data_IF_520800518854
#
_entry.id   IF_520800518854
#
_cell.length_a   1.000
_cell.length_b   1.000
_cell.length_c   1.000
_cell.angle_alpha   90.00
_cell.angle_beta   90.00
_cell.angle_gamma   90.00
#
_symmetry.space_group_name_H-M   'P 1'
#
loop_
_entity.id
_entity.type
_entity.pdbx_description
1 polymer ?
#
# COMPACT_ATOMS: atom_id res chain seq x y z
N UNK A 1 19.26 -8.48 7.28
CA UNK A 1 17.92 -7.38 8.05
C UNK A 1 16.83 -7.45 6.65
N UNK A 2 15.46 -7.54 7.47
CA UNK A 2 14.31 -7.55 6.29
C UNK A 2 14.09 -5.70 6.26
N UNK A 3 14.79 -5.24 5.02
CA UNK A 3 14.10 -3.79 4.77
C UNK A 3 12.43 -3.54 5.15
N UNK A 4 12.26 -4.26 4.93
CA UNK A 4 10.53 -3.90 5.22
C UNK A 4 9.30 -4.28 6.26
N UNK A 5 8.70 -3.62 6.73
CA UNK A 5 8.17 -4.47 7.88
C UNK A 5 7.33 -5.96 7.10
N UNK A 6 7.30 -6.54 8.11
CA UNK A 6 6.44 -7.30 8.31
C UNK A 6 4.65 -7.72 8.33
N UNK A 7 3.98 -8.68 7.69
CA UNK A 7 2.76 -8.24 8.28
C UNK A 7 2.36 -8.58 9.61
N UNK A 8 1.20 -7.43 9.79
CA UNK A 8 0.96 -7.54 11.61
C UNK A 8 0.30 -8.75 12.05
N UNK A 9 -0.55 -9.54 11.02
CA UNK A 9 -1.12 -10.65 11.49
C UNK A 9 -0.53 -11.76 9.99
N UNK A 10 0.05 -12.36 10.48
CA UNK A 10 0.49 -13.33 9.43
C UNK A 10 -0.55 -14.77 9.42
N UNK A 11 -1.44 -15.04 10.18
CA UNK A 11 -2.39 -15.60 10.21
C UNK A 11 -3.81 -15.25 9.09
N UNK A 12 -4.13 -13.66 8.80
CA UNK A 12 -4.89 -12.99 8.42
C UNK A 12 -4.56 -13.16 6.19
N UNK A 13 -3.15 -12.82 6.23
CA UNK A 13 -2.53 -13.65 5.10
C UNK A 13 -3.59 -14.38 4.03
N UNK A 14 -3.81 -13.63 2.91
CA UNK A 14 -4.54 -14.07 1.77
C UNK A 14 -6.22 -14.11 2.28
N UNK A 15 -6.35 -13.41 3.26
CA UNK A 15 -7.92 -13.68 3.59
C UNK A 15 -8.61 -12.42 3.28
N UNK A 16 -7.58 -11.03 3.05
CA UNK A 16 -8.53 -9.88 2.71
C UNK A 16 -8.55 -10.13 1.21
N UNK A 17 -9.63 -9.52 1.18
CA UNK A 17 -10.52 -9.13 0.01
C UNK A 17 -9.57 -8.55 -1.52
N UNK A 18 -9.89 -9.70 -2.65
CA UNK A 18 -9.38 -9.05 -4.13
C UNK A 18 -8.80 -7.49 -4.51
N UNK A 19 -10.23 -7.23 -4.65
CA UNK A 19 -10.61 -6.14 -4.62
C UNK A 19 -10.63 -4.96 -3.69
N UNK A 20 -9.58 -4.18 -3.58
CA UNK A 20 -9.44 -3.20 -2.48
C UNK A 20 -9.17 -1.53 -3.51
N UNK A 21 -9.17 -0.57 -2.85
CA UNK A 21 -8.49 0.96 -2.95
C UNK A 21 -7.23 0.77 -3.54
N UNK A 22 -6.98 1.29 -4.71
CA UNK A 22 -5.55 0.94 -5.52
C UNK A 22 -5.03 2.84 -5.31
N UNK A 23 -3.48 3.06 -4.76
CA UNK A 23 -3.69 4.45 -4.49
C UNK A 23 -4.20 5.17 -3.02
N UNK A 24 -3.86 6.33 -3.10
CA UNK A 24 -4.21 7.31 -2.18
C UNK A 24 -3.87 7.52 -0.82
N UNK A 25 -3.43 8.26 0.07
CA UNK A 25 -3.04 8.57 1.08
C UNK A 25 -1.23 8.89 1.22
N UNK A 26 -0.89 9.28 2.39
CA UNK A 26 0.65 9.73 2.20
C UNK A 26 1.41 8.55 3.41
N UNK A 27 0.36 8.39 4.57
CA UNK A 27 0.91 7.12 5.44
C UNK A 27 0.10 5.93 5.64
N UNK A 28 1.20 5.32 6.30
CA UNK A 28 0.12 3.90 6.33
C UNK A 28 0.41 3.38 8.08
N UNK A 29 -0.62 2.98 8.73
CA UNK A 29 -0.77 2.85 9.78
C UNK A 29 0.04 1.47 10.23
N UNK A 30 -0.41 0.21 9.26
CA UNK A 30 0.20 -1.95 9.47
C UNK A 30 0.63 -2.10 8.09
N UNK A 31 1.20 -2.83 7.87
CA UNK A 31 1.62 -3.48 6.35
C UNK A 31 0.03 -5.01 7.02
N UNK A 32 0.05 -5.14 5.76
CA UNK A 32 -1.46 -6.59 6.14
C UNK A 32 -1.01 -7.84 5.42
N UNK A 33 -0.61 -7.80 4.10
CA UNK A 33 0.10 -9.07 3.39
C UNK A 33 0.87 -8.17 2.26
N UNK A 34 1.55 -8.98 1.65
CA UNK A 34 2.23 -8.47 0.26
C UNK A 34 1.69 -9.49 -0.68
N UNK A 35 1.36 -8.82 -1.38
CA UNK A 35 0.13 -9.64 -2.59
C UNK A 35 1.48 -9.68 -4.19
N UNK A 36 1.07 -10.58 -5.00
CA UNK A 36 1.93 -11.24 -6.18
C UNK A 36 0.69 -10.93 -7.05
N UNK A 37 0.48 -10.21 -8.21
CA UNK A 37 -0.60 -10.81 -9.18
C UNK A 37 0.06 -11.43 -10.16
N UNK A 38 -0.79 -12.09 -10.46
CA UNK A 38 -0.12 -13.16 -11.57
C UNK A 38 -1.37 -13.14 -12.73
N UNK A 39 -1.36 -12.64 -13.78
CA UNK A 39 -1.50 -13.13 -15.26
C UNK A 39 -1.16 -14.60 -15.92
N UNK A 40 -2.23 -15.31 -15.71
CA UNK A 40 -1.74 -16.66 -16.58
C UNK A 40 -1.71 -16.40 -17.68
N UNK A 41 -0.97 -17.09 -18.52
CA UNK A 41 -0.92 -17.24 -20.68
C UNK A 41 -2.51 -17.38 -20.89
N UNK A 42 -2.99 -16.81 -22.27
CA UNK A 42 -4.63 -16.86 -22.72
C UNK A 42 -4.73 -18.35 -22.60
N UNK A 43 -4.07 -19.52 -22.54
CA UNK A 43 -4.22 -20.93 -22.42
C UNK A 43 -4.89 -21.55 -21.04
N UNK A 44 -4.28 -20.49 -20.14
CA UNK A 44 -4.85 -21.16 -18.71
C UNK A 44 -6.12 -20.74 -18.14
N UNK A 45 -7.31 -20.94 -18.36
CA UNK A 45 -8.43 -20.11 -17.84
C UNK A 45 -7.96 -18.77 -17.30
N UNK A 46 -7.61 -17.93 -17.86
CA UNK A 46 -8.16 -16.65 -18.20
C UNK A 46 -8.26 -16.04 -16.86
N UNK A 47 -8.08 -16.61 -15.78
CA UNK A 47 -8.62 -15.19 -14.49
C UNK A 47 -7.14 -14.63 -13.83
N UNK A 48 -7.21 -13.34 -13.54
CA UNK A 48 -5.82 -12.62 -12.78
C UNK A 48 -6.08 -13.53 -11.27
N UNK A 49 -5.26 -13.79 -10.46
CA UNK A 49 -4.97 -14.36 -9.40
C UNK A 49 -3.73 -13.55 -8.48
N UNK A 50 -3.63 -13.46 -7.44
CA UNK A 50 -2.76 -12.88 -6.78
C UNK A 50 -2.57 -14.16 -5.50
N UNK A 51 -1.27 -14.40 -5.10
CA UNK A 51 -0.60 -15.30 -4.12
C UNK A 51 -0.17 -13.62 -2.93
N UNK A 52 -0.65 -14.03 -1.48
CA UNK A 52 -0.55 -13.17 -0.30
C UNK A 52 1.09 -13.75 0.21
N UNK A 53 1.84 -13.26 1.08
CA UNK A 53 2.84 -13.23 1.87
C UNK A 53 2.94 -11.91 3.16
N UNK A 54 3.58 -12.84 3.65
CA UNK A 54 3.62 -12.43 5.29
C UNK A 54 5.19 -11.09 5.14
N UNK A 55 5.74 -11.33 4.20
CA UNK A 55 7.37 -10.40 4.17
C UNK A 55 7.39 -10.32 2.22
N UNK A 56 7.67 -9.27 2.34
CA UNK A 56 8.83 -8.93 0.79
C UNK A 56 9.19 -9.89 0.41
N UNK A 57 10.27 -10.32 1.13
CA UNK A 57 10.84 -11.06 0.52
C UNK A 57 10.98 -12.56 -0.07
N UNK A 58 9.84 -13.08 0.96
CA UNK A 58 9.15 -14.07 0.09
C UNK A 58 8.05 -14.25 -0.94
N UNK A 59 7.32 -12.76 -0.90
CA UNK A 59 6.65 -11.91 -2.12
C UNK A 59 7.30 -11.89 -3.73
N UNK A 60 8.72 -11.05 -3.40
CA UNK A 60 9.70 -11.08 -4.58
C UNK A 60 10.40 -12.34 -4.91
N UNK A 61 10.76 -13.07 -4.29
CA UNK A 61 11.37 -14.40 -4.65
C UNK A 61 10.32 -15.32 -5.66
N UNK A 62 8.94 -15.43 -5.17
CA UNK A 62 7.99 -15.67 -5.84
C UNK A 62 7.70 -15.10 -7.42
N UNK A 63 7.69 -13.85 -7.47
CA UNK A 63 7.38 -12.86 -8.54
C UNK A 63 8.79 -13.44 -9.51
N UNK A 64 9.89 -13.55 -8.90
CA UNK A 64 11.19 -13.87 -9.89
C UNK A 64 11.08 -14.72 -10.22
N UNK A 65 9.91 -15.72 -10.03
CA UNK A 65 10.13 -17.49 -10.46
C UNK A 65 8.54 -17.65 -10.94
N UNK A 66 7.90 -16.82 -10.85
CA UNK A 66 6.52 -17.02 -11.32
C UNK A 66 6.26 -15.99 -13.18
N UNK A 67 6.20 -16.77 -14.25
CA UNK A 67 5.70 -16.06 -15.24
C UNK A 67 4.43 -15.59 -15.45
N UNK A 68 4.22 -14.35 -16.15
CA UNK A 68 3.09 -13.22 -16.01
C UNK A 68 3.24 -12.48 -14.81
N UNK A 69 3.92 -13.29 -14.06
CA UNK A 69 3.78 -12.10 -12.08
C UNK A 69 3.88 -10.78 -12.50
N UNK A 70 3.73 -9.93 -11.73
CA UNK A 70 4.27 -9.06 -11.43
C UNK A 70 5.16 -8.84 -10.38
N UNK A 71 5.73 -7.08 -10.23
CA UNK A 71 6.46 -6.86 -9.13
C UNK A 71 5.48 -6.94 -7.94
N UNK A 72 5.90 -7.28 -6.80
CA UNK A 72 4.85 -7.11 -5.24
C UNK A 72 4.30 -5.85 -5.15
N UNK A 73 2.83 -6.06 -4.93
CA UNK A 73 2.68 -4.53 -4.09
C UNK A 73 1.92 -5.01 -2.59
N UNK A 74 1.54 -3.90 -2.09
CA UNK A 74 1.61 -3.87 -0.71
C UNK A 74 0.44 -3.99 -0.17
N UNK A 75 -0.68 -4.75 0.76
CA UNK A 75 -2.10 -4.41 1.15
C UNK A 75 -1.64 -3.33 2.71
N UNK A 76 -1.88 -2.30 2.69
CA UNK A 76 -1.66 -1.78 4.07
C UNK A 76 -3.16 -1.18 5.13
N UNK A 77 -3.01 -1.21 6.06
CA UNK A 77 -4.38 -0.28 7.17
C UNK A 77 -3.84 1.16 7.08
N UNK A 78 -4.81 1.68 6.74
CA UNK A 78 -4.61 3.05 7.23
C UNK A 78 -6.02 3.41 8.22
N UNK A 79 -5.77 3.42 9.65
CA UNK A 79 -6.80 4.11 10.78
C UNK A 79 -7.47 5.37 10.60
N UNK A 80 -6.44 6.03 9.79
CA UNK A 80 -6.60 7.70 9.64
C UNK A 80 -5.49 8.10 7.95
N UNK A 81 -6.17 8.64 7.55
CA UNK A 81 -5.85 9.07 6.17
C UNK A 81 -5.38 10.58 5.94
N UNK A 82 -4.86 11.03 4.94
CA UNK A 82 -4.72 11.99 4.49
C UNK A 82 -5.86 12.24 3.19
N UNK A 83 -6.66 12.96 2.83
CA UNK A 83 -7.18 12.60 1.70
C UNK A 83 -7.05 14.47 1.01
N UNK A 84 -7.20 14.46 -1.00
CA UNK A 84 -6.47 15.43 -1.45
C UNK A 84 -7.77 15.36 -2.73
N UNK A 85 -9.10 15.41 -1.84
CA UNK A 85 -10.06 15.84 -3.01
C UNK A 85 -10.35 16.63 -4.07
N UNK A 86 -8.85 18.07 -4.08
CA UNK A 86 -8.57 18.59 -4.82
C UNK A 86 -6.98 19.02 -5.01
N UNK A 87 -6.51 18.99 -6.66
CA UNK A 87 -4.78 19.19 -6.49
C UNK A 87 -4.71 20.33 -4.43
N UNK A 88 -3.92 19.76 -4.19
CA UNK A 88 -2.92 20.62 -3.24
C UNK A 88 -4.41 21.23 -1.61
N UNK A 89 -5.63 20.35 -1.55
CA UNK A 89 -6.25 20.82 -0.35
C UNK A 89 -6.26 19.38 0.07
N UNK A 90 -5.82 19.58 1.32
CA UNK A 90 -5.24 18.30 1.83
C UNK A 90 -5.95 18.16 3.14
N UNK A 91 -7.12 17.62 3.47
CA UNK A 91 -7.87 16.92 4.30
C UNK A 91 -7.58 15.46 5.35
N UNK A 92 -7.73 15.66 6.55
CA UNK A 92 -7.70 14.20 7.43
C UNK A 92 -8.89 14.17 7.70
N UNK A 93 -8.97 12.22 7.19
CA UNK A 93 -10.26 11.64 7.40
C UNK A 93 -9.60 10.55 8.74
N UNK A 94 -10.71 10.59 9.52
CA UNK A 94 -10.29 9.51 10.38
C UNK A 94 -11.39 8.26 10.54
N UNK A 95 -10.92 7.69 9.38
CA UNK A 95 -11.91 6.18 8.91
C UNK A 95 -10.85 5.54 8.59
N UNK A 96 -11.29 4.22 9.35
CA UNK A 96 -10.34 2.89 8.87
C UNK A 96 -10.29 2.69 7.08
N UNK A 97 -9.38 2.41 6.32
CA UNK A 97 -9.47 1.15 4.70
C UNK A 97 -8.44 0.91 4.60
N UNK A 98 -8.50 -0.11 3.99
CA UNK A 98 -7.57 -0.89 3.76
C UNK A 98 -6.97 -0.13 1.77
N UNK A 99 -5.51 -0.43 1.42
CA UNK A 99 -5.34 -0.19 0.03
C UNK A 99 -3.97 -0.72 -0.36
N UNK A 100 -3.98 -0.89 -1.67
CA UNK A 100 -2.95 -1.45 -2.04
C UNK A 100 -2.07 -0.40 -2.58
N UNK A 101 -0.50 -0.30 -2.39
CA UNK A 101 0.56 0.58 -2.36
C UNK A 101 1.65 -0.20 -3.11
N UNK A 102 2.41 0.39 -4.45
CA UNK A 102 3.86 0.50 -4.30
C UNK A 102 4.73 0.52 -3.61
N UNK A 103 5.20 -1.14 -2.89
CA UNK A 103 6.14 -1.56 -1.81
C UNK A 103 7.07 -0.61 -1.42
N UNK A 104 8.00 0.52 -2.21
CA UNK A 104 8.55 1.59 -2.45
C UNK A 104 7.92 2.21 -1.41
N UNK A 105 6.81 3.02 -1.70
CA UNK A 105 5.95 3.53 -0.84
C UNK A 105 5.98 3.44 0.53
N UNK A 106 6.63 2.61 1.50
CA UNK A 106 6.56 2.28 2.73
C UNK A 106 7.85 2.73 3.17
N UNK A 107 8.61 3.00 2.54
CA UNK A 107 9.94 4.11 3.32
C UNK A 107 9.26 5.72 3.29
N UNK A 108 9.78 6.14 4.85
CA UNK A 108 9.24 7.24 5.47
C UNK A 108 7.78 7.56 5.39
N UNK A 109 7.10 6.74 5.58
CA UNK A 109 5.23 6.80 5.31
C UNK A 109 4.41 6.19 6.50
N UNK A 110 5.55 5.40 7.57
CA UNK A 110 5.05 5.17 8.66
C UNK A 110 4.38 6.13 9.36
N UNK A 111 3.08 6.25 9.45
CA UNK A 111 2.31 6.93 10.67
C UNK A 111 3.04 6.60 11.98
N UNK A 112 3.22 7.95 12.47
CA UNK A 112 2.66 8.61 14.07
C UNK A 112 1.97 9.42 14.68
N UNK A 113 1.99 9.66 15.75
CA UNK A 113 0.96 10.22 15.88
C UNK A 113 0.66 11.85 15.42
N UNK A 114 1.75 12.15 15.02
CA UNK A 114 1.58 13.80 14.60
C UNK A 114 2.11 13.75 12.94
N UNK A 115 2.12 12.76 12.68
CA UNK A 115 1.86 12.52 10.90
C UNK A 115 1.80 13.45 9.90
N UNK A 116 0.01 13.52 10.55
CA UNK A 116 -0.79 13.83 9.35
C UNK A 116 -1.49 15.48 9.81
N UNK A 117 -1.06 15.96 11.15
CA UNK A 117 -1.29 17.39 10.85
C UNK A 117 0.57 17.76 10.76
N UNK A 118 1.76 17.19 10.99
CA UNK A 118 2.34 18.12 10.68
C UNK A 118 2.46 18.11 9.25
N UNK A 119 2.15 16.94 7.93
CA UNK A 119 2.09 17.06 6.76
C UNK A 119 1.27 17.88 6.25
N UNK A 120 -0.07 18.53 7.19
CA UNK A 120 -1.02 19.44 6.77
C UNK A 120 -0.44 21.02 6.86
N UNK A 121 0.26 21.21 8.08
CA UNK A 121 1.05 22.34 8.62
C UNK A 121 2.59 22.87 7.60
N UNK A 122 2.79 21.92 6.99
CA UNK A 122 4.40 22.20 6.47
C UNK A 122 3.53 22.90 4.87
N UNK A 123 2.38 21.77 4.21
CA UNK A 123 1.69 22.43 3.07
C UNK A 123 1.05 23.37 3.09
N UNK A 124 0.68 23.76 4.44
CA UNK A 124 0.03 25.41 4.76
C UNK A 124 0.97 26.42 5.11
N UNK A 125 1.89 26.17 4.94
CA UNK A 125 3.12 26.95 5.56
C UNK A 125 4.16 27.22 4.13
N UNK A 126 4.28 26.43 3.18
CA UNK A 126 4.62 26.78 1.96
C UNK A 126 3.54 27.61 1.36
N UNK A 127 3.42 28.99 0.82
CA UNK A 127 2.37 29.63 -0.40
C UNK A 127 2.76 28.94 -1.69
N UNK A 128 1.52 28.74 -1.90
CA UNK A 128 1.19 28.41 -3.52
C UNK A 128 1.58 29.44 -4.33
N UNK A 129 3.32 29.62 -4.52
CA UNK A 129 3.80 30.24 -5.32
C UNK A 129 3.76 29.74 -7.27
N UNK A 130 2.67 29.53 -7.50
CA UNK A 130 2.48 29.08 -8.66
C UNK A 130 3.05 30.55 -9.95
N UNK A 131 3.44 30.13 -10.89
CA UNK A 131 3.62 31.16 -11.83
C UNK A 131 2.94 31.78 -12.34
#
# INVERSE_FOLDING_TARGET
>A
MTTHPIALDKKKVGTYPAKTFSGGGYFYDDVLEYRVWVHPADDANDTDYFKAFADYESAKKYAENTDGSEDPCVLILQKEYIDEPEDGVFVKIKKRRITEWLVPWLSDSKRDTDSLDKFIADRKATPNTGP
#
